data_IF_742728432437
#
_entry.id   IF_742728432437
#
_cell.length_a   1.000
_cell.length_b   1.000
_cell.length_c   1.000
_cell.angle_alpha   90.00
_cell.angle_beta   90.00
_cell.angle_gamma   90.00
#
_symmetry.space_group_name_H-M   'P 1'
#
loop_
_entity.id
_entity.type
_entity.pdbx_description
1 polymer ?
#
# COMPACT_ATOMS: atom_id res chain seq x y z
N UNK A 1 3.87 5.91 -22.45
CA UNK A 1 3.97 4.98 -21.80
C UNK A 1 2.48 4.83 -21.29
N UNK A 2 2.37 3.34 -21.45
CA UNK A 2 1.40 3.48 -21.11
C UNK A 2 0.95 2.87 -19.15
N UNK A 3 0.38 3.59 -18.45
CA UNK A 3 0.36 3.51 -17.40
C UNK A 3 -0.57 2.25 -17.13
N UNK A 4 0.19 0.89 -16.19
CA UNK A 4 -0.65 -0.30 -16.63
C UNK A 4 -1.58 0.47 -15.29
N UNK A 5 -2.66 0.16 -15.75
CA UNK A 5 -3.77 0.19 -14.25
C UNK A 5 -4.18 -1.39 -13.82
N UNK A 6 -3.51 -1.50 -12.81
CA UNK A 6 -3.98 -2.62 -12.46
C UNK A 6 -5.64 -3.27 -12.42
N UNK A 7 -5.75 -4.35 -12.34
CA UNK A 7 -7.27 -4.65 -12.46
C UNK A 7 -7.06 -4.66 -10.42
N UNK A 8 -8.55 -4.17 -10.32
CA UNK A 8 -8.67 -3.84 -8.53
C UNK A 8 -8.42 -5.12 -7.90
N UNK A 9 -8.32 -6.29 -8.50
CA UNK A 9 -7.81 -7.45 -7.78
C UNK A 9 -6.67 -7.71 -8.04
N UNK A 10 -5.65 -6.73 -8.54
CA UNK A 10 -4.31 -7.16 -8.57
C UNK A 10 -3.70 -6.79 -7.64
N UNK A 11 -2.65 -6.95 -6.56
CA UNK A 11 -1.68 -6.05 -5.86
C UNK A 11 -1.03 -5.38 -7.16
N UNK A 12 -0.46 -3.55 -6.56
CA UNK A 12 0.64 -3.39 -7.45
C UNK A 12 2.43 -3.92 -7.29
N UNK A 13 2.62 -3.87 -8.64
CA UNK A 13 4.01 -4.57 -9.12
C UNK A 13 5.48 -3.65 -7.79
N UNK A 14 4.47 -2.36 -7.73
CA UNK A 14 5.77 -1.48 -7.03
C UNK A 14 5.37 -0.86 -6.15
N UNK A 15 5.83 -0.19 -5.34
CA UNK A 15 5.08 0.90 -3.90
C UNK A 15 6.54 1.32 -3.45
N UNK A 16 6.75 2.94 -3.21
CA UNK A 16 7.43 3.66 -2.35
C UNK A 16 7.81 3.25 -0.86
N UNK A 17 6.53 2.15 0.02
CA UNK A 17 6.60 2.00 0.80
C UNK A 17 5.66 0.54 1.28
N UNK A 18 6.35 -0.55 1.95
CA UNK A 18 5.82 -1.73 2.21
C UNK A 18 5.29 -2.08 3.71
N UNK A 19 4.25 -1.80 3.90
CA UNK A 19 4.08 -2.50 5.38
C UNK A 19 3.53 -3.86 6.13
N UNK A 20 4.32 -4.17 6.27
CA UNK A 20 3.82 -5.97 7.09
C UNK A 20 3.42 -5.96 7.82
N UNK A 21 2.00 -6.69 7.90
CA UNK A 21 0.88 -6.71 8.58
C UNK A 21 0.02 -5.96 8.53
N UNK A 22 -1.57 -6.23 8.57
CA UNK A 22 -2.63 -5.55 8.22
C UNK A 22 -3.39 -5.76 9.44
N UNK A 23 -2.71 -5.83 10.21
CA UNK A 23 -3.24 -5.62 11.98
C UNK A 23 -3.61 -4.18 12.35
N UNK A 24 -4.08 -3.79 13.48
CA UNK A 24 -4.35 -2.85 13.75
C UNK A 24 -3.36 -1.45 13.49
N UNK A 25 -2.24 -1.47 14.21
CA UNK A 25 -1.03 -0.47 14.29
C UNK A 25 -0.30 -0.67 12.31
N UNK A 26 -0.58 -1.70 11.91
CA UNK A 26 0.47 -1.26 10.56
C UNK A 26 -0.73 -0.68 9.89
N UNK A 27 -2.56 -0.75 9.78
CA UNK A 27 -2.89 -0.34 9.19
C UNK A 27 -2.91 1.38 9.43
N UNK A 28 -2.65 1.93 10.94
CA UNK A 28 -2.45 2.63 11.62
C UNK A 28 -1.38 3.44 10.90
N UNK A 29 -0.42 2.99 11.29
CA UNK A 29 1.01 3.52 10.71
C UNK A 29 1.02 3.68 8.98
N UNK A 30 0.41 2.97 8.07
CA UNK A 30 0.44 3.18 6.92
C UNK A 30 -0.89 4.42 6.17
N UNK A 31 -1.58 4.69 6.89
CA UNK A 31 -2.39 5.69 7.19
C UNK A 31 -1.97 6.78 7.63
N UNK A 32 -1.35 7.34 8.30
CA UNK A 32 -0.34 8.06 9.33
C UNK A 32 0.55 8.47 7.92
N UNK A 33 1.18 7.29 7.61
CA UNK A 33 1.93 7.98 6.43
C UNK A 33 1.94 8.47 4.93
N UNK A 34 0.71 7.92 4.68
CA UNK A 34 0.25 8.30 3.76
C UNK A 34 -0.68 9.57 3.66
N UNK A 35 -1.34 10.42 4.69
CA UNK A 35 -1.78 11.49 5.09
C UNK A 35 -0.53 12.66 5.44
N UNK A 36 0.61 11.86 5.60
CA UNK A 36 1.92 13.28 6.51
C UNK A 36 2.62 13.33 5.05
N UNK A 37 3.03 12.31 3.86
CA UNK A 37 3.73 12.46 2.74
C UNK A 37 2.73 11.88 1.66
N UNK A 38 2.20 13.33 1.00
CA UNK A 38 1.54 13.41 -0.39
C UNK A 38 2.11 12.78 -1.41
N UNK A 39 1.81 12.11 -2.18
CA UNK A 39 1.53 11.01 -3.30
C UNK A 39 2.98 9.43 -2.68
N UNK A 40 2.75 9.72 -1.47
CA UNK A 40 3.53 8.57 -1.18
C UNK A 40 3.02 6.99 -1.50
N UNK A 41 2.80 6.20 -2.13
CA UNK A 41 2.23 5.28 -2.51
C UNK A 41 2.21 3.90 -1.85
N UNK A 42 1.94 3.74 -0.34
CA UNK A 42 2.31 2.44 0.21
C UNK A 42 1.43 1.06 0.26
N UNK A 43 1.96 0.46 0.21
CA UNK A 43 1.53 -0.95 -0.05
C UNK A 43 1.42 -1.89 1.56
N UNK A 44 0.25 -2.11 1.62
CA UNK A 44 -0.19 -2.73 3.36
C UNK A 44 0.15 -4.31 2.89
N UNK A 45 0.88 -5.32 3.50
CA UNK A 45 0.76 -7.20 3.01
C UNK A 45 0.37 -7.88 4.41
N UNK A 46 -0.30 -8.53 4.00
CA UNK A 46 -0.90 -9.26 5.16
C UNK A 46 -0.98 -10.95 5.05
N UNK A 47 -0.72 -11.51 5.34
CA UNK A 47 -0.87 -13.36 5.26
C UNK A 47 -2.16 -13.74 4.57
N UNK A 48 -3.18 -13.04 5.50
CA UNK A 48 -4.38 -13.10 4.76
C UNK A 48 -5.09 -12.73 4.19
N UNK A 49 -5.75 -13.41 3.23
CA UNK A 49 -6.56 -13.12 2.21
C UNK A 49 -7.08 -11.90 2.01
#
# INVERSE_FOLDING_TARGET
MAVDHPSRDDPPSECDLAVVGAGIIGLAAARELALRHDGLRVAVLDREP
#
